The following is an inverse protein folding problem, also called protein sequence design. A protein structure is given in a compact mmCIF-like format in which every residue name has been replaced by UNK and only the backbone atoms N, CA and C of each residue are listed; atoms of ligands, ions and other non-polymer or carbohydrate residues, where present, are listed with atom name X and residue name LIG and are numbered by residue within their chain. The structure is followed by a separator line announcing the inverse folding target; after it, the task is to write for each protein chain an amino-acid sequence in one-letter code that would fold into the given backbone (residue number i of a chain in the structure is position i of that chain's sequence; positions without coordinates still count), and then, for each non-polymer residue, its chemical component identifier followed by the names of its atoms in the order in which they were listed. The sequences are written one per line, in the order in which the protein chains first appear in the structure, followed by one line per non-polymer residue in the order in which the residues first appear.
data_IF_700565280262
#
_entry.id   IF_700565280262
#
_cell.length_a   1.000
_cell.length_b   1.000
_cell.length_c   1.000
_cell.angle_alpha   90.00
_cell.angle_beta   90.00
_cell.angle_gamma   90.00
#
_symmetry.space_group_name_H-M   'P 1'
#
loop_
_entity.id
_entity.type
_entity.pdbx_description
1 polymer ?
#
# COMPACT_ATOMS: atom_id res chain seq x y z
N UNK A 1 19.35 -15.18 -5.26
CA UNK A 1 18.34 -16.33 -5.37
C UNK A 1 19.33 -17.79 -5.96
N UNK A 2 20.25 -17.70 -5.09
CA UNK A 2 21.49 -18.57 -5.07
C UNK A 2 21.66 -19.58 -4.06
N UNK A 3 21.26 -18.99 -3.18
CA UNK A 3 21.26 -19.62 -1.45
C UNK A 3 19.95 -20.83 -1.30
N UNK A 4 18.74 -20.45 -1.59
CA UNK A 4 17.61 -21.16 -1.77
C UNK A 4 17.39 -21.93 -2.70
N UNK A 5 15.98 -22.87 -2.28
CA UNK A 5 15.39 -23.20 -3.42
C UNK A 5 14.94 -22.47 -4.21
N UNK A 6 14.97 -22.23 -5.94
CA UNK A 6 13.88 -21.32 -6.68
C UNK A 6 12.74 -21.92 -6.82
N UNK A 7 12.73 -23.27 -6.50
CA UNK A 7 11.47 -24.01 -7.07
C UNK A 7 10.62 -24.55 -6.00
N UNK A 8 10.83 -24.14 -4.49
CA UNK A 8 9.74 -24.86 -3.37
C UNK A 8 8.58 -25.03 -3.56
N UNK A 9 7.75 -25.95 -3.10
CA UNK A 9 6.32 -26.58 -2.76
C UNK A 9 5.82 -25.11 -2.03
N UNK A 10 4.63 -24.83 -2.83
CA UNK A 10 3.57 -23.64 -2.29
C UNK A 10 3.79 -23.99 -0.46
N UNK A 11 3.97 -22.49 -0.36
CA UNK A 11 3.91 -22.59 1.39
C UNK A 11 5.51 -22.79 2.25
N UNK A 12 6.24 -23.52 1.54
CA UNK A 12 7.79 -24.13 2.23
C UNK A 12 8.70 -23.02 1.93
N UNK A 13 8.75 -21.70 0.63
CA UNK A 13 9.47 -20.72 0.58
C UNK A 13 9.34 -19.55 2.02
N UNK A 14 10.76 -19.50 2.25
CA UNK A 14 10.46 -18.41 3.21
C UNK A 14 9.84 -16.64 2.70
N UNK A 15 10.02 -17.04 1.50
CA UNK A 15 9.18 -15.86 0.63
C UNK A 15 7.65 -15.84 0.40
N UNK A 16 6.94 -17.22 0.71
CA UNK A 16 5.79 -17.59 0.45
C UNK A 16 5.17 -16.86 1.35
N UNK A 17 5.07 -15.44 1.92
CA UNK A 17 4.03 -14.93 2.94
C UNK A 17 3.12 -13.38 2.09
N UNK A 18 2.10 -12.86 2.41
CA UNK A 18 1.57 -11.86 2.63
C UNK A 18 2.47 -10.90 3.64
N UNK A 19 2.06 -9.43 3.25
CA UNK A 19 2.83 -8.25 3.74
C UNK A 19 1.46 -7.56 4.24
N UNK A 20 1.28 -6.93 5.25
CA UNK A 20 0.31 -6.03 5.37
C UNK A 20 0.66 -4.65 5.94
N UNK A 21 0.16 -3.42 5.48
CA UNK A 21 0.27 -2.58 5.87
C UNK A 21 -1.14 -1.62 6.54
N UNK A 22 -0.96 -1.62 7.49
CA UNK A 22 -2.50 0.01 7.88
C UNK A 22 -1.52 0.83 7.99
N UNK A 23 -2.03 1.81 7.50
CA UNK A 23 -1.96 3.59 6.95
C UNK A 23 -2.95 4.65 7.12
N UNK A 24 -2.22 5.47 7.63
CA UNK A 24 -3.48 6.97 7.80
C UNK A 24 -3.24 7.71 7.09
N UNK A 25 -4.24 8.94 7.11
CA UNK A 25 -4.06 10.28 6.45
C UNK A 25 -2.20 10.42 6.46
N UNK A 26 -2.02 10.82 7.25
CA UNK A 26 -0.41 11.30 7.42
C UNK A 26 0.41 10.21 6.78
N UNK A 27 0.16 9.06 6.98
CA UNK A 27 1.23 8.31 5.71
C UNK A 27 1.18 8.62 4.81
N UNK A 28 -0.49 8.86 3.95
CA UNK A 28 -0.78 8.91 2.53
C UNK A 28 -0.19 10.24 1.61
N UNK A 29 -0.19 11.23 2.97
CA UNK A 29 0.26 13.05 2.75
C UNK A 29 1.93 12.49 2.22
N UNK A 30 2.73 11.61 3.19
CA UNK A 30 3.98 12.04 2.96
C UNK A 30 4.81 11.19 1.52
N UNK A 31 5.84 12.22 1.11
CA UNK A 31 5.84 11.67 0.01
C UNK A 31 6.89 10.51 -0.38
N UNK A 32 7.39 9.95 1.07
CA UNK A 32 8.08 8.78 0.84
C UNK A 32 7.04 7.17 0.38
N UNK A 33 5.84 7.68 1.21
CA UNK A 33 4.95 6.52 0.86
C UNK A 33 4.42 6.47 -0.76
N UNK A 34 4.53 7.67 -1.80
CA UNK A 34 4.26 7.47 -3.01
C UNK A 34 5.23 7.23 -3.96
N UNK A 35 6.63 7.62 -3.50
CA UNK A 35 7.67 6.42 -4.03
C UNK A 35 7.63 5.93 -3.78
N UNK A 36 7.78 4.64 -2.61
CA UNK A 36 7.66 3.42 -2.24
C UNK A 36 6.39 2.69 -2.78
N UNK A 37 5.51 3.20 -3.02
CA UNK A 37 4.16 2.45 -3.69
C UNK A 37 4.11 2.81 -4.95
N UNK A 38 4.73 4.07 -5.89
CA UNK A 38 5.31 3.65 -7.17
C UNK A 38 5.90 2.42 -7.82
N UNK A 39 7.33 2.50 -6.91
CA UNK A 39 8.17 1.41 -7.01
C UNK A 39 7.36 0.05 -6.62
N UNK A 40 6.78 -0.60 -5.38
CA UNK A 40 5.44 -1.69 -5.42
C UNK A 40 4.85 -1.91 -6.77
N UNK A 41 4.13 -1.10 -7.12
CA UNK A 41 3.51 -1.29 -8.34
C UNK A 41 4.46 -1.49 -9.74
N UNK A 42 5.58 -0.95 -10.04
CA UNK A 42 6.26 -1.34 -11.16
C UNK A 42 6.66 -2.43 -10.75
N UNK A 43 7.10 -3.27 -9.35
CA UNK A 43 7.83 -4.44 -9.14
C UNK A 43 6.60 -5.39 -8.90
N UNK A 44 5.41 -4.98 -8.96
CA UNK A 44 3.95 -6.23 -9.39
C UNK A 44 4.37 -6.36 -8.12
N UNK A 45 4.53 -6.03 -7.07
CA UNK A 45 4.44 -7.03 -5.39
C UNK A 45 2.90 -7.35 -5.00
N UNK A 46 2.24 -8.47 -5.98
CA UNK A 46 0.91 -8.85 -5.56
C UNK A 46 0.70 -9.24 -4.46
N UNK A 47 1.78 -9.48 -3.35
CA UNK A 47 1.96 -10.22 -1.77
C UNK A 47 1.30 -8.98 -0.69
N UNK A 48 2.03 -7.86 -1.48
CA UNK A 48 1.74 -6.77 -0.83
C UNK A 48 0.38 -6.09 -0.91
N UNK A 49 -0.35 -5.67 0.46
CA UNK A 49 -1.68 -5.50 1.16
C UNK A 49 -1.75 -4.15 1.99
N UNK A 50 -1.71 -3.16 1.06
CA UNK A 50 -2.37 -1.48 2.15
C UNK A 50 -3.37 -1.37 2.43
N UNK A 51 -3.59 -1.44 3.75
CA UNK A 51 -4.79 -1.12 4.50
C UNK A 51 -5.22 0.78 4.51
N UNK A 52 -5.33 1.08 3.85
CA UNK A 52 -5.47 2.78 4.28
C UNK A 52 -7.14 2.86 5.39
N UNK A 53 -6.67 3.36 6.59
CA UNK A 53 -7.83 4.07 7.42
C UNK A 53 -8.11 5.42 6.72
N UNK A 54 -8.97 5.48 6.12
CA UNK A 54 -9.33 6.57 5.56
C UNK A 54 -10.35 7.20 6.51
N UNK A 55 -10.41 7.51 7.87
CA UNK A 55 -11.08 8.04 8.79
C UNK A 55 -11.79 9.95 8.83
N UNK A 56 -10.53 10.52 7.99
CA UNK A 56 -11.24 11.79 7.44
C UNK A 56 -10.53 12.95 8.49
N UNK A 57 -9.85 12.21 9.71
CA UNK A 57 -8.91 12.79 10.89
C UNK A 57 -7.79 12.97 11.02
N UNK A 58 -7.05 14.11 10.94
CA UNK A 58 -5.66 14.38 11.57
C UNK A 58 -5.51 15.28 12.89
N UNK A 59 -4.21 15.86 13.20
CA UNK A 59 -3.83 16.67 14.40
C UNK A 59 -4.87 17.79 14.09
N UNK A 60 -4.76 18.57 13.01
CA UNK A 60 -5.25 19.61 12.59
C UNK A 60 -7.13 19.62 12.52
N UNK A 61 -7.78 18.52 12.82
CA UNK A 61 -9.22 18.06 12.72
C UNK A 61 -9.55 17.48 11.53
N UNK A 62 -10.22 17.66 10.40
CA UNK A 62 -11.05 17.23 9.18
C UNK A 62 -9.53 17.40 8.04
N UNK A 63 -9.16 16.66 7.88
CA UNK A 63 -8.19 16.17 6.57
C UNK A 63 -8.36 17.22 5.57
N UNK A 64 -9.82 17.62 5.05
CA UNK A 64 -10.07 18.31 3.90
C UNK A 64 -9.02 19.70 4.46
N UNK A 65 -8.27 20.16 5.19
CA UNK A 65 -7.66 21.48 5.45
C UNK A 65 -6.74 21.68 4.51
N UNK A 66 -6.25 20.03 4.51
CA UNK A 66 -4.57 19.57 4.24
C UNK A 66 -4.73 18.71 2.73
N UNK A 67 -5.63 18.10 2.96
CA UNK A 67 -5.77 16.69 1.84
C UNK A 67 -7.01 16.71 0.70
N UNK A 68 -6.77 17.32 -0.25
CA UNK A 68 -8.00 16.85 -1.14
C UNK A 68 -7.64 16.08 -2.75
N UNK A 69 -6.99 15.53 -2.29
CA UNK A 69 -6.58 14.28 -3.50
C UNK A 69 -7.75 13.08 -3.92
N UNK A 70 -7.60 12.88 -4.38
CA UNK A 70 -7.88 11.50 -4.96
C UNK A 70 -7.48 10.40 -4.71
N UNK A 71 -7.27 9.48 -3.73
CA UNK A 71 -5.98 8.70 -3.12
C UNK A 71 -6.45 7.09 -3.53
N UNK A 72 -7.51 6.93 -3.97
CA UNK A 72 -8.03 6.07 -4.87
C UNK A 72 -7.42 6.07 -6.60
N UNK A 73 -7.41 7.15 -6.71
CA UNK A 73 -7.60 7.31 -8.49
C UNK A 73 -5.79 7.03 -8.48
N UNK A 74 -5.16 7.80 -7.57
CA UNK A 74 -3.25 8.21 -7.12
C UNK A 74 -3.43 6.41 -7.09
N UNK A 75 -3.61 5.94 -6.78
CA UNK A 75 -3.14 4.37 -6.02
C UNK A 75 -3.13 3.44 -7.46
N UNK A 76 -4.56 3.76 -8.51
CA UNK A 76 -4.78 3.37 -9.52
C UNK A 76 -3.74 3.75 -10.51
N UNK A 77 -3.31 4.78 -10.48
CA UNK A 77 -2.13 5.08 -11.56
C UNK A 77 -0.77 4.62 -11.30
N UNK A 78 -0.68 4.28 -9.77
CA UNK A 78 0.32 3.49 -9.58
C UNK A 78 0.62 2.10 -9.92
N UNK A 79 -0.28 1.61 -10.64
CA UNK A 79 -1.10 -0.18 -10.76
C UNK A 79 -1.18 -0.70 -10.17
N UNK A 80 -1.61 -0.10 -8.63
CA UNK A 80 -2.37 -0.93 -7.75
C UNK A 80 -3.84 -1.72 -7.57
N UNK A 81 -4.25 -2.56 -7.50
CA UNK A 81 -5.65 -2.85 -7.38
C UNK A 81 -6.22 -2.46 -6.30
N UNK A 82 -7.46 -1.60 -6.45
CA UNK A 82 -8.03 -0.38 -5.19
C UNK A 82 -9.51 -0.75 -4.83
N UNK A 83 -9.72 -1.06 -3.56
CA UNK A 83 -10.71 -1.73 -3.30
C UNK A 83 -11.45 -0.40 -2.46
N UNK A 84 -13.12 0.41 -1.97
CA UNK A 84 -12.89 1.07 -0.98
C UNK A 84 -14.14 0.46 -0.19
N UNK A 85 -14.08 0.21 0.89
CA UNK A 85 -14.85 -0.97 1.73
C UNK A 85 -15.44 0.03 3.03
N UNK A 86 -16.69 0.09 2.66
CA UNK A 86 -17.76 0.66 4.44
C UNK A 86 -17.28 0.16 5.47
N UNK A 87 -16.83 1.07 6.49
CA UNK A 87 -16.21 0.30 7.47
C UNK A 87 -17.20 0.08 8.56
#
# INVERSE_FOLDING_TARGET
RGLFDPEPALGDSPFDHHIYVIASDGDIEEGVTSEASSIAGVQQLGNLTLIYDDNKISIEDDTAIALSEDTAARYEAYGWHVQIVEG
#
